data_IF_256428425255
#
_entry.id   IF_256428425255
#
_cell.length_a   1.000
_cell.length_b   1.000
_cell.length_c   1.000
_cell.angle_alpha   90.00
_cell.angle_beta   90.00
_cell.angle_gamma   90.00
#
_symmetry.space_group_name_H-M   'P 1'
#
loop_
_entity.id
_entity.type
_entity.pdbx_description
1 polymer ?
#
# COMPACT_ATOMS: atom_id res chain seq x y z
N UNK A 1 -16.03 14.22 -13.40
CA UNK A 1 -15.17 13.67 -12.68
C UNK A 1 -14.36 12.27 -12.82
N UNK A 2 -13.62 11.68 -12.84
CA UNK A 2 -12.70 10.32 -12.39
C UNK A 2 -12.76 10.21 -10.69
N UNK A 3 -13.66 9.05 -10.54
CA UNK A 3 -13.53 8.75 -9.05
C UNK A 3 -12.42 8.32 -9.21
N UNK A 4 -11.15 8.87 -8.02
CA UNK A 4 -9.50 8.38 -8.02
C UNK A 4 -9.90 6.87 -7.22
N UNK A 5 -11.39 6.91 -6.69
CA UNK A 5 -11.65 5.42 -5.65
C UNK A 5 -12.28 4.20 -6.22
N UNK A 6 -11.66 3.03 -6.28
CA UNK A 6 -12.64 2.43 -7.38
C UNK A 6 -12.63 0.95 -6.07
N UNK A 7 -14.21 0.98 -5.50
CA UNK A 7 -14.42 0.35 -4.41
C UNK A 7 -14.89 -1.33 -5.13
N UNK A 8 -14.23 -2.47 -4.27
CA UNK A 8 -15.00 -3.64 -5.10
C UNK A 8 -15.31 -4.20 -3.66
N UNK A 9 -16.31 -4.78 -3.31
CA UNK A 9 -17.12 -5.66 -2.80
C UNK A 9 -17.02 -7.20 -2.92
N UNK A 10 -16.08 -8.00 -1.83
CA UNK A 10 -16.03 -9.23 -1.92
C UNK A 10 -16.79 -10.49 -1.17
N UNK A 11 -16.94 -11.37 -1.57
CA UNK A 11 -17.30 -12.68 -0.88
C UNK A 11 -16.80 -13.56 0.05
N UNK A 12 -15.03 -12.65 -0.32
CA UNK A 12 -13.91 -14.01 -0.19
C UNK A 12 -14.07 -13.44 1.96
N UNK A 13 -14.01 -14.97 2.37
CA UNK A 13 -13.34 -14.76 3.41
C UNK A 13 -11.83 -14.22 3.50
N UNK A 14 -11.04 -14.94 3.15
CA UNK A 14 -9.17 -14.55 2.91
C UNK A 14 -9.23 -13.19 2.58
N UNK A 15 -8.35 -12.92 2.91
CA UNK A 15 -7.29 -11.70 2.29
C UNK A 15 -6.62 -11.67 0.85
N UNK A 16 -6.12 -13.17 0.93
CA UNK A 16 -5.36 -13.31 -0.55
C UNK A 16 -6.38 -12.91 -1.76
N UNK A 17 -7.31 -13.53 -1.47
CA UNK A 17 -8.58 -13.89 -2.91
C UNK A 17 -8.81 -12.27 -3.25
N UNK A 18 -8.93 -11.59 -2.00
CA UNK A 18 -9.65 -10.23 -1.84
C UNK A 18 -8.42 -9.11 -2.33
N UNK A 19 -7.32 -9.68 -2.18
CA UNK A 19 -5.85 -8.80 -3.16
C UNK A 19 -5.99 -9.53 -4.09
N UNK A 20 -6.30 -10.54 -4.81
CA UNK A 20 -5.44 -11.08 -6.16
C UNK A 20 -6.94 -10.09 -7.01
N UNK A 21 -8.21 -10.26 -6.64
CA UNK A 21 -9.53 -9.21 -7.17
C UNK A 21 -9.32 -7.58 -7.11
N UNK A 22 -8.48 -7.19 -6.01
CA UNK A 22 -8.21 -5.59 -6.00
C UNK A 22 -6.84 -5.63 -7.14
N UNK A 23 -6.06 -6.26 -7.81
CA UNK A 23 -4.79 -6.42 -8.53
C UNK A 23 -5.44 -6.56 -9.98
N UNK A 24 -6.49 -7.19 -10.54
CA UNK A 24 -7.21 -8.02 -11.34
C UNK A 24 -7.81 -5.89 -11.91
N UNK A 25 -8.01 -5.73 -11.02
CA UNK A 25 -8.83 -3.92 -11.32
C UNK A 25 -7.91 -2.81 -11.02
N UNK A 26 -6.19 -2.73 -10.73
CA UNK A 26 -5.63 -2.29 -10.71
C UNK A 26 -4.65 -1.86 -11.66
N UNK A 27 -4.89 -0.40 -12.16
CA UNK A 27 -4.32 -0.51 -13.98
C UNK A 27 -2.66 0.40 -13.58
N UNK A 28 -2.11 0.85 -12.66
CA UNK A 28 -1.21 1.65 -12.40
C UNK A 28 0.37 0.51 -12.58
N UNK A 29 1.22 1.46 -12.94
CA UNK A 29 2.54 0.54 -13.09
C UNK A 29 3.13 0.03 -12.06
N UNK A 30 3.17 1.23 -10.66
CA UNK A 30 3.29 0.11 -9.15
C UNK A 30 2.52 0.25 -8.46
N UNK A 31 2.52 -0.62 -7.72
CA UNK A 31 1.35 -1.60 -7.14
C UNK A 31 2.02 -1.05 -5.67
N UNK A 32 1.16 -0.68 -4.30
CA UNK A 32 1.50 -0.12 -3.10
C UNK A 32 0.38 -0.66 -2.17
N UNK A 33 0.58 -1.70 -1.50
CA UNK A 33 -0.42 -2.29 -0.67
C UNK A 33 -0.94 -1.12 0.68
N UNK A 34 -1.37 -0.82 1.48
CA UNK A 34 -1.74 -0.19 2.35
C UNK A 34 -3.39 -1.18 3.38
N UNK A 35 -3.19 -1.38 4.04
CA UNK A 35 -4.11 -1.27 5.43
C UNK A 35 -4.87 -1.00 6.04
N UNK A 36 -6.41 -1.10 6.18
CA UNK A 36 -7.45 0.23 6.95
C UNK A 36 -6.86 0.59 7.98
N UNK A 37 -6.00 -0.23 8.84
CA UNK A 37 -5.83 0.81 9.79
C UNK A 37 -4.01 1.91 10.23
N UNK A 38 -3.78 1.54 9.11
CA UNK A 38 -2.59 2.10 8.19
C UNK A 38 -2.53 3.68 7.86
N UNK A 39 -1.25 4.27 7.82
CA UNK A 39 -1.65 5.58 6.48
C UNK A 39 -0.22 5.44 6.20
N UNK A 40 -0.20 6.60 4.86
CA UNK A 40 1.01 6.57 4.55
C UNK A 40 1.36 7.94 4.89
N UNK A 41 2.71 8.02 4.67
CA UNK A 41 3.98 9.54 5.05
C UNK A 41 3.37 10.34 3.98
N UNK A 42 3.24 11.48 4.01
CA UNK A 42 3.26 12.31 2.74
C UNK A 42 3.60 12.29 2.03
N UNK A 43 5.17 12.12 2.06
CA UNK A 43 6.14 11.50 0.34
C UNK A 43 6.03 10.26 -0.35
N UNK A 44 5.57 9.47 0.64
CA UNK A 44 5.61 7.95 0.83
C UNK A 44 5.47 7.21 -1.18
N UNK A 45 4.65 7.61 -1.75
CA UNK A 45 3.93 7.26 -3.07
C UNK A 45 5.11 8.24 -4.19
N UNK A 46 5.61 9.15 -3.48
CA UNK A 46 6.60 9.96 -4.79
C UNK A 46 8.02 9.09 -4.50
N UNK A 47 8.70 9.27 -3.46
CA UNK A 47 9.67 8.21 -3.03
C UNK A 47 9.40 6.97 -3.82
N UNK A 48 8.60 5.97 -3.48
CA UNK A 48 8.25 4.73 -3.85
C UNK A 48 8.29 4.76 -5.79
N UNK A 49 7.47 5.57 -6.06
CA UNK A 49 7.42 5.97 -7.76
C UNK A 49 8.66 6.18 -8.10
N UNK A 50 9.93 7.00 -7.59
CA UNK A 50 11.07 7.20 -7.99
C UNK A 50 11.48 6.04 -8.01
N UNK A 51 11.83 5.37 -6.81
CA UNK A 51 12.59 4.14 -6.83
C UNK A 51 12.40 3.29 -8.05
N UNK A 52 11.43 2.78 -8.46
CA UNK A 52 11.11 1.84 -9.08
C UNK A 52 11.43 2.79 -10.90
N UNK A 53 11.30 3.89 -10.93
CA UNK A 53 11.60 4.86 -12.40
C UNK A 53 13.23 5.00 -12.42
N UNK A 54 13.85 5.03 -11.63
CA UNK A 54 15.37 5.29 -11.41
C UNK A 54 15.94 3.55 -11.52
N UNK A 55 15.09 2.16 -11.44
CA UNK A 55 15.65 1.35 -11.15
C UNK A 55 14.85 0.08 -12.29
N UNK A 56 14.91 0.53 -13.31
CA UNK A 56 14.45 -0.65 -14.18
C UNK A 56 14.27 -2.33 -14.34
N UNK A 57 15.04 -2.33 -13.43
CA UNK A 57 15.66 -4.06 -12.89
C UNK A 57 14.65 -4.19 -11.71
N UNK A 58 14.33 -3.44 -10.77
CA UNK A 58 13.86 -3.72 -9.41
C UNK A 58 12.06 -4.24 -9.42
N UNK A 59 11.61 -5.51 -8.96
CA UNK A 59 10.50 -6.04 -9.44
C UNK A 59 9.93 -5.74 -7.82
N UNK A 60 10.40 -5.62 -6.52
CA UNK A 60 10.08 -5.39 -5.75
C UNK A 60 10.73 -4.27 -4.47
N UNK A 61 10.11 -3.86 -3.58
CA UNK A 61 10.44 -3.08 -2.62
C UNK A 61 10.23 -3.19 -0.93
N UNK A 62 10.79 -3.20 -0.59
CA UNK A 62 10.24 -2.97 1.24
C UNK A 62 10.81 -1.73 1.88
N UNK A 63 9.95 -1.07 2.10
CA UNK A 63 10.17 0.32 2.98
C UNK A 63 10.18 0.18 4.47
N UNK A 64 10.72 1.02 5.01
CA UNK A 64 10.79 1.28 6.64
C UNK A 64 9.24 1.85 6.92
N UNK A 65 9.08 1.16 8.26
CA UNK A 65 7.61 1.91 8.73
C UNK A 65 7.67 2.56 9.78
N UNK A 66 7.26 2.83 10.75
CA UNK A 66 6.37 3.76 11.89
C UNK A 66 5.51 2.76 12.60
N UNK A 67 5.54 2.79 13.82
CA UNK A 67 4.99 2.38 14.45
C UNK A 67 4.06 3.01 15.24
N UNK A 68 2.95 3.28 15.41
CA UNK A 68 1.98 4.20 15.39
C UNK A 68 0.72 3.28 16.71
N UNK A 69 0.52 4.08 17.66
CA UNK A 69 -0.33 3.26 18.76
C UNK A 69 -1.77 3.42 18.25
N UNK A 70 -2.85 2.90 19.18
CA UNK A 70 -4.38 3.41 19.22
C UNK A 70 -3.98 4.93 19.29
N UNK A 71 -3.52 5.82 19.94
CA UNK A 71 -3.62 7.42 20.23
C UNK A 71 -2.79 8.31 18.99
N UNK A 72 -2.81 7.27 18.36
CA UNK A 72 -1.99 8.05 17.35
C UNK A 72 -0.67 8.49 17.43
N UNK A 73 0.37 8.02 18.33
CA UNK A 73 1.76 8.55 19.07
C UNK A 73 2.71 7.50 18.24
N UNK A 74 3.54 7.65 18.17
CA UNK A 74 4.83 7.01 17.71
C UNK A 74 5.03 5.88 18.78
N UNK A 75 5.58 4.61 18.33
CA UNK A 75 5.88 3.06 19.41
C UNK A 75 6.72 2.35 18.93
N UNK A 76 7.46 2.26 20.34
CA UNK A 76 8.46 0.91 19.19
C UNK A 76 8.78 -0.13 19.10
N UNK A 77 8.65 -0.97 18.47
CA UNK A 77 8.29 -2.51 18.07
C UNK A 77 8.94 -3.46 19.43
N UNK A 78 7.59 -3.88 19.88
CA UNK A 78 7.75 -5.39 20.91
C UNK A 78 9.13 -5.69 20.71
N UNK A 79 10.14 -5.94 21.58
CA UNK A 79 11.64 -6.97 21.29
C UNK A 79 11.21 -8.44 21.09
#
# INVERSE_FOLDING_TARGET
>A
MRNKWKFIYSKNKWIGPKVLEALKESTGEVIVFLKDDDLFEQNKLKTIYNIFKENSNLGFYRHKVKIINEYGREAKLPK
#
